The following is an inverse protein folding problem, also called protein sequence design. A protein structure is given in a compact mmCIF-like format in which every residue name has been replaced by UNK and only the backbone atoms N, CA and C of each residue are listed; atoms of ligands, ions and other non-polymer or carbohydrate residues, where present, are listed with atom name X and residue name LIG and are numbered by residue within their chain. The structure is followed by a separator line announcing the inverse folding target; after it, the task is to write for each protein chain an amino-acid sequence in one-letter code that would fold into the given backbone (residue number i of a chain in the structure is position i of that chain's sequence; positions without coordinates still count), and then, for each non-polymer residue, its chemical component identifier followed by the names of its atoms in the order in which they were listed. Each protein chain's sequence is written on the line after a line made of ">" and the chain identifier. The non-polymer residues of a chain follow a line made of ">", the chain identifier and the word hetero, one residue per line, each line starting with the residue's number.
data_IF_446276771790
#
_entry.id   IF_446276771790
#
_cell.length_a   1.000
_cell.length_b   1.000
_cell.length_c   1.000
_cell.angle_alpha   90.00
_cell.angle_beta   90.00
_cell.angle_gamma   90.00
#
_symmetry.space_group_name_H-M   'P 1'
#
loop_
_entity.id
_entity.type
_entity.pdbx_description
1 polymer ?
#
# COMPACT_ATOMS: atom_id res chain seq x y z
N UNK A 1 -23.92 23.19 -27.32
CA UNK A 1 -23.31 22.48 -26.36
C UNK A 1 -23.25 21.05 -26.60
N UNK A 2 -22.81 20.28 -26.97
CA UNK A 2 -22.97 18.74 -27.47
C UNK A 2 -22.91 17.60 -26.47
N UNK A 3 -22.83 17.13 -25.85
CA UNK A 3 -22.85 15.92 -25.37
C UNK A 3 -23.07 14.63 -25.95
N UNK A 4 -21.28 13.91 -26.14
CA UNK A 4 -20.73 13.13 -26.97
C UNK A 4 -21.17 11.84 -25.95
N UNK A 5 -22.14 11.43 -26.03
CA UNK A 5 -23.09 9.45 -25.62
C UNK A 5 -22.17 8.47 -26.44
N UNK A 6 -20.41 8.34 -25.97
CA UNK A 6 -19.71 7.36 -26.80
C UNK A 6 -19.12 6.25 -25.81
N UNK A 7 -20.21 6.25 -24.42
CA UNK A 7 -19.60 5.01 -23.63
C UNK A 7 -20.47 3.99 -23.23
N UNK A 8 -21.42 3.48 -23.88
CA UNK A 8 -22.18 2.31 -23.82
C UNK A 8 -22.00 1.17 -24.76
N UNK A 9 -21.00 1.23 -26.05
CA UNK A 9 -21.28 0.31 -27.33
C UNK A 9 -20.25 -0.49 -26.75
N UNK A 10 -18.92 -0.32 -25.61
CA UNK A 10 -17.94 -1.30 -25.89
C UNK A 10 -17.98 -2.38 -24.36
N UNK A 11 -19.19 -2.65 -24.20
CA UNK A 11 -19.71 -3.26 -23.12
C UNK A 11 -19.95 -5.06 -23.74
N UNK A 12 -20.70 -4.91 -24.59
CA UNK A 12 -21.29 -6.33 -25.25
C UNK A 12 -20.64 -7.15 -25.98
N UNK A 13 -19.31 -7.07 -26.08
CA UNK A 13 -18.83 -7.58 -27.09
C UNK A 13 -17.65 -8.90 -26.16
N UNK A 14 -17.35 -8.33 -25.00
CA UNK A 14 -16.85 -9.02 -23.73
C UNK A 14 -17.56 -10.72 -23.31
N UNK A 15 -18.71 -10.61 -23.63
CA UNK A 15 -19.52 -11.70 -23.09
C UNK A 15 -18.94 -13.01 -23.17
N UNK A 16 -19.19 -13.15 -25.18
CA UNK A 16 -18.46 -14.48 -25.57
C UNK A 16 -17.19 -15.00 -24.92
N UNK A 17 -15.94 -14.14 -24.57
CA UNK A 17 -14.55 -14.92 -24.35
C UNK A 17 -14.86 -15.15 -22.55
N UNK A 18 -15.82 -14.79 -22.06
CA UNK A 18 -15.45 -15.20 -20.67
C UNK A 18 -15.98 -16.51 -19.79
N UNK A 19 -16.07 -17.41 -20.99
CA UNK A 19 -16.34 -18.83 -20.38
C UNK A 19 -14.72 -19.45 -20.88
N UNK A 20 -14.25 -19.49 -21.40
CA UNK A 20 -12.84 -19.71 -21.47
C UNK A 20 -11.71 -18.85 -20.36
N UNK A 21 -11.44 -17.76 -20.67
CA UNK A 21 -10.87 -17.24 -19.78
C UNK A 21 -11.86 -17.96 -17.79
N UNK A 22 -12.85 -18.08 -17.67
CA UNK A 22 -13.22 -18.12 -16.28
C UNK A 22 -12.37 -20.00 -15.44
N UNK A 23 -12.15 -20.55 -16.85
CA UNK A 23 -11.40 -22.00 -16.68
C UNK A 23 -10.21 -21.76 -16.12
N UNK A 24 -9.31 -20.79 -16.76
CA UNK A 24 -8.14 -20.71 -16.73
C UNK A 24 -7.75 -20.25 -15.21
N UNK A 25 -8.34 -18.90 -15.10
CA UNK A 25 -8.58 -18.50 -13.32
C UNK A 25 -8.92 -19.47 -12.68
N UNK A 26 -9.65 -20.54 -12.77
CA UNK A 26 -10.35 -21.36 -11.64
C UNK A 26 -9.22 -22.29 -11.33
N UNK A 27 -8.59 -22.70 -12.42
CA UNK A 27 -7.19 -23.66 -12.40
C UNK A 27 -6.27 -22.94 -11.53
N UNK A 28 -5.97 -21.54 -11.20
CA UNK A 28 -5.04 -21.35 -10.55
C UNK A 28 -5.29 -20.77 -9.28
N UNK A 29 -6.41 -20.69 -9.02
CA UNK A 29 -7.16 -20.94 -7.45
C UNK A 29 -6.68 -21.26 -6.53
N UNK A 30 -6.21 -22.30 -6.41
CA UNK A 30 -5.46 -23.29 -5.33
C UNK A 30 -4.33 -22.67 -5.37
N UNK A 31 -3.62 -21.99 -5.97
CA UNK A 31 -2.48 -22.07 -5.97
C UNK A 31 -2.09 -21.09 -5.52
N UNK A 32 -3.30 -19.65 -5.95
CA UNK A 32 -3.31 -18.29 -5.06
C UNK A 32 -3.07 -18.33 -3.64
N UNK A 33 -4.05 -19.38 -3.25
CA UNK A 33 -4.11 -19.37 -1.69
C UNK A 33 -3.22 -20.41 -1.02
N UNK A 34 -2.62 -21.16 -1.79
CA UNK A 34 -0.87 -21.84 -1.27
C UNK A 34 0.45 -20.71 -1.23
N UNK A 35 0.08 -19.80 -2.54
CA UNK A 35 1.03 -18.29 -2.18
C UNK A 35 0.99 -17.47 -1.39
N UNK A 36 -0.17 -17.22 -1.23
CA UNK A 36 -0.76 -16.17 0.04
C UNK A 36 -0.60 -16.51 1.26
N UNK A 37 -0.72 -18.45 1.58
CA UNK A 37 -0.41 -19.04 2.79
C UNK A 37 1.27 -18.23 2.99
N UNK A 38 2.09 -18.79 2.21
CA UNK A 38 3.26 -18.76 2.04
C UNK A 38 3.88 -16.99 2.44
N UNK A 39 3.02 -16.44 1.71
CA UNK A 39 3.93 -14.81 1.75
C UNK A 39 3.29 -14.85 3.79
N UNK A 40 1.95 -14.85 4.04
CA UNK A 40 1.36 -14.48 4.97
C UNK A 40 2.64 -14.97 6.38
N UNK A 41 3.00 -16.49 6.07
CA UNK A 41 3.94 -17.19 7.12
C UNK A 41 5.18 -15.96 7.19
N UNK A 42 5.61 -16.01 6.16
CA UNK A 42 6.59 -15.55 5.94
C UNK A 42 7.14 -13.63 5.83
N UNK A 43 6.33 -12.81 6.46
CA UNK A 43 6.11 -11.05 6.03
C UNK A 43 7.43 -10.72 6.51
N UNK A 44 7.53 -10.05 5.67
CA UNK A 44 9.23 -8.67 5.85
C UNK A 44 8.69 -7.59 5.98
N UNK A 45 9.29 -6.60 6.64
CA UNK A 45 8.97 -5.19 7.01
C UNK A 45 9.34 -4.30 5.52
N UNK A 46 9.24 -3.36 5.13
CA UNK A 46 9.23 -2.21 4.30
C UNK A 46 11.21 -2.18 4.43
N UNK A 47 10.78 -2.52 3.06
CA UNK A 47 12.72 -2.12 3.01
C UNK A 47 13.71 -3.32 3.20
N UNK A 48 13.42 -4.44 3.44
CA UNK A 48 13.39 -5.95 4.00
C UNK A 48 12.89 -7.01 3.35
N UNK A 49 12.17 -6.88 2.36
CA UNK A 49 11.51 -7.47 1.51
C UNK A 49 12.30 -8.79 0.79
N UNK A 50 13.32 -9.14 1.07
CA UNK A 50 14.53 -9.88 0.95
C UNK A 50 14.11 -10.89 -0.39
N UNK A 51 13.64 -12.18 0.72
CA UNK A 51 12.93 -13.21 0.93
C UNK A 51 11.33 -13.19 0.08
N UNK A 52 10.91 -12.68 0.30
CA UNK A 52 9.25 -12.11 -0.49
C UNK A 52 9.64 -11.77 -2.00
N UNK A 53 10.80 -10.75 -2.62
CA UNK A 53 11.24 -10.11 -3.59
C UNK A 53 11.90 -11.43 -4.41
N UNK A 54 12.55 -12.54 -3.67
CA UNK A 54 13.34 -13.29 -4.18
C UNK A 54 12.24 -14.82 -4.86
N UNK A 55 11.43 -15.00 -3.81
CA UNK A 55 10.02 -15.50 -4.22
C UNK A 55 9.26 -15.61 -5.44
N UNK A 56 8.69 -13.77 -5.40
CA UNK A 56 8.31 -13.25 -6.73
C UNK A 56 8.73 -13.68 -7.66
N UNK A 57 10.16 -13.15 -7.98
CA UNK A 57 11.21 -13.20 -9.27
C UNK A 57 11.00 -14.36 -9.51
N UNK A 58 11.45 -15.97 -8.31
CA UNK A 58 11.28 -17.46 -9.13
C UNK A 58 9.84 -17.69 -9.60
N UNK A 59 9.18 -17.15 -8.82
CA UNK A 59 7.57 -17.44 -9.50
C UNK A 59 7.59 -16.95 -10.38
N UNK A 60 7.80 -15.75 -10.74
CA UNK A 60 7.55 -15.27 -12.50
C UNK A 60 8.56 -15.99 -13.48
N UNK A 61 9.71 -16.23 -13.22
CA UNK A 61 10.72 -17.21 -13.94
C UNK A 61 9.64 -18.77 -14.01
N UNK A 62 9.27 -19.20 -12.99
CA UNK A 62 8.69 -20.61 -13.19
C UNK A 62 7.30 -20.73 -14.48
N UNK A 63 6.82 -19.71 -14.82
CA UNK A 63 5.75 -19.51 -15.55
C UNK A 63 6.59 -19.21 -17.13
N UNK A 64 7.62 -19.26 -17.33
CA UNK A 64 8.52 -19.46 -18.38
C UNK A 64 8.46 -18.53 -19.35
N UNK A 65 7.51 -17.36 -20.02
CA UNK A 65 7.61 -16.34 -21.05
C UNK A 65 7.52 -14.95 -20.13
N UNK A 66 7.81 -14.76 -19.08
CA UNK A 66 7.95 -13.63 -18.04
C UNK A 66 9.42 -12.88 -18.16
N UNK A 67 9.85 -11.73 -18.67
CA UNK A 67 11.11 -11.46 -18.47
C UNK A 67 11.11 -10.74 -17.26
N UNK A 68 12.24 -11.17 -16.15
CA UNK A 68 12.40 -10.27 -14.74
C UNK A 68 13.05 -9.94 -14.55
N UNK A 69 12.90 -8.54 -14.14
CA UNK A 69 14.02 -7.48 -14.05
C UNK A 69 13.61 -6.72 -12.16
N UNK A 70 15.13 -6.53 -11.33
CA UNK A 70 14.77 -5.76 -10.41
C UNK A 70 14.68 -4.45 -10.30
N UNK A 71 13.86 -3.45 -10.42
CA UNK A 71 13.92 -2.21 -10.39
C UNK A 71 14.54 -1.29 -9.13
N UNK A 72 14.27 -1.74 -7.99
CA UNK A 72 15.37 -1.73 -6.67
C UNK A 72 15.57 -2.84 -6.28
N UNK A 73 16.56 -3.11 -5.09
CA UNK A 73 17.01 -3.92 -4.25
C UNK A 73 16.09 -5.57 -3.81
N UNK A 74 14.75 -4.97 -3.52
CA UNK A 74 13.66 -6.21 -3.05
C UNK A 74 12.35 -5.81 -3.79
N UNK A 75 12.32 -5.08 -4.68
CA UNK A 75 10.86 -4.58 -5.47
C UNK A 75 11.64 -5.66 -7.22
N UNK A 76 10.34 -6.06 -7.43
CA UNK A 76 10.29 -6.86 -8.49
C UNK A 76 9.52 -6.33 -9.71
N UNK A 77 9.84 -6.68 -10.84
CA UNK A 77 9.50 -6.46 -12.27
C UNK A 77 8.90 -7.82 -13.50
N UNK A 78 8.32 -8.34 -13.44
CA UNK A 78 7.79 -8.83 -14.95
C UNK A 78 7.10 -8.62 -15.69
N UNK A 79 7.75 -9.04 -16.92
CA UNK A 79 7.44 -8.13 -18.44
C UNK A 79 7.14 -9.41 -19.10
N UNK A 80 6.18 -9.46 -19.41
CA UNK A 80 5.16 -10.25 -20.70
C UNK A 80 4.99 -9.47 -21.80
N UNK A 81 5.20 -10.25 -22.97
CA UNK A 81 5.63 -9.49 -24.46
C UNK A 81 4.69 -10.50 -25.16
N UNK A 82 2.98 -9.68 -25.25
CA UNK A 82 1.63 -10.11 -25.74
C UNK A 82 2.45 -11.17 -27.45
N UNK A 83 2.00 -11.43 -28.46
CA UNK A 83 1.91 -11.74 -29.74
C UNK A 83 1.80 -10.91 -30.53
N UNK A 84 0.78 -9.97 -30.27
CA UNK A 84 0.55 -9.09 -31.13
C UNK A 84 0.90 -7.65 -30.51
N UNK A 85 1.28 -6.78 -31.67
CA UNK A 85 1.18 -5.46 -31.36
C UNK A 85 0.42 -4.97 -30.36
N UNK A 86 0.20 -3.98 -29.55
CA UNK A 86 -0.54 -3.21 -28.75
C UNK A 86 0.13 -2.28 -27.37
N UNK A 87 -0.75 -1.93 -26.62
CA UNK A 87 -0.23 -0.67 -25.84
C UNK A 87 0.33 -1.47 -24.46
N UNK A 88 1.12 -1.05 -23.72
CA UNK A 88 1.55 -1.29 -22.29
C UNK A 88 0.78 -1.00 -21.51
N UNK A 89 0.59 -2.03 -20.25
CA UNK A 89 -0.02 -1.96 -19.04
C UNK A 89 0.46 -2.33 -17.60
N UNK A 90 0.28 -1.76 -16.91
CA UNK A 90 1.14 -2.69 -15.56
C UNK A 90 -0.06 -2.71 -14.89
N UNK A 91 0.12 -3.84 -13.99
CA UNK A 91 -0.83 -4.82 -12.60
C UNK A 91 0.15 -3.93 -11.43
N UNK A 92 0.06 -3.52 -10.55
CA UNK A 92 0.54 -3.22 -9.33
C UNK A 92 -0.18 -3.69 -8.05
N UNK A 93 0.98 -4.36 -7.35
CA UNK A 93 0.80 -5.10 -6.03
C UNK A 93 1.98 -4.42 -5.27
N UNK A 94 2.05 -4.27 -3.87
CA UNK A 94 3.10 -4.14 -3.01
C UNK A 94 2.80 -5.35 -1.95
N UNK A 95 4.33 -5.62 -1.25
CA UNK A 95 4.72 -6.90 -0.89
C UNK A 95 5.11 -6.56 0.67
N UNK A 96 5.97 -5.52 1.32
CA UNK A 96 5.86 -5.15 2.52
C UNK A 96 4.56 -5.92 3.82
N UNK A 97 5.32 -6.28 4.84
CA UNK A 97 4.80 -6.15 5.51
C UNK A 97 4.39 -5.24 7.15
N UNK A 98 3.90 -5.07 8.19
CA UNK A 98 3.99 -4.05 9.32
C UNK A 98 4.56 -4.66 10.64
N UNK A 99 5.04 -3.73 10.87
CA UNK A 99 5.23 -4.35 12.49
C UNK A 99 4.08 -4.15 13.57
N UNK A 100 3.22 -5.22 13.26
CA UNK A 100 2.12 -5.62 14.32
C UNK A 100 2.14 -7.40 14.42
N UNK A 101 2.09 -7.23 15.68
CA UNK A 101 2.06 -8.84 16.44
C UNK A 101 0.72 -9.68 16.16
N UNK A 102 0.81 -10.88 15.14
CA UNK A 102 -0.93 -11.32 14.84
C UNK A 102 -1.37 -12.20 16.06
N UNK A 103 -2.92 -11.65 16.13
CA UNK A 103 -3.34 -12.57 17.11
C UNK A 103 -4.71 -13.29 16.35
N UNK A 104 -4.50 -13.48 14.89
CA UNK A 104 -6.02 -14.63 14.09
C UNK A 104 -5.73 -15.76 14.63
N UNK A 105 -4.75 -16.17 15.09
CA UNK A 105 -4.79 -17.63 15.32
C UNK A 105 -4.86 -18.92 14.31
N UNK A 106 -4.82 -18.51 12.79
CA UNK A 106 -4.87 -18.89 11.74
C UNK A 106 -3.03 -20.24 11.67
N UNK A 107 -4.13 -21.34 11.24
CA UNK A 107 -2.50 -22.50 10.79
C UNK A 107 -1.61 -22.00 10.08
N UNK A 108 -1.80 -20.78 8.80
CA UNK A 108 -0.61 -20.06 8.41
C UNK A 108 -0.26 -18.38 9.05
N UNK A 109 -0.42 -18.62 10.47
CA UNK A 109 -0.21 -17.57 10.70
C UNK A 109 0.96 -17.22 10.77
N UNK A 110 1.83 -15.61 10.61
CA UNK A 110 2.89 -15.35 10.87
C UNK A 110 4.03 -15.83 11.78
N UNK A 111 5.15 -16.83 10.93
CA UNK A 111 6.13 -16.78 11.82
C UNK A 111 7.41 -16.11 12.18
N UNK A 112 6.71 -14.40 12.00
CA UNK A 112 8.08 -13.88 12.11
C UNK A 112 7.69 -12.91 13.51
N UNK A 113 7.94 -13.05 14.54
CA UNK A 113 7.25 -11.89 15.60
C UNK A 113 7.27 -10.86 15.47
N UNK A 114 6.48 -9.75 16.26
CA UNK A 114 6.00 -8.65 15.94
C UNK A 114 5.40 -8.30 14.50
N UNK A 115 5.82 -9.12 13.80
CA UNK A 115 5.56 -8.60 12.12
C UNK A 115 4.52 -8.97 11.33
N UNK A 116 3.39 -8.94 10.37
CA UNK A 116 2.56 -9.71 9.67
C UNK A 116 1.80 -8.60 8.94
N UNK A 117 1.12 -9.23 7.88
CA UNK A 117 0.66 -8.65 6.90
C UNK A 117 -0.60 -8.46 7.37
N UNK A 118 -0.94 -7.27 8.07
CA UNK A 118 -1.84 -6.56 8.70
C UNK A 118 -2.56 -5.74 7.41
N UNK A 119 -2.08 -5.49 6.41
CA UNK A 119 -2.44 -4.40 5.38
C UNK A 119 -2.85 -5.55 3.86
N UNK A 120 -2.77 -6.67 3.72
CA UNK A 120 -3.36 -7.71 3.10
C UNK A 120 -2.67 -7.58 2.27
N UNK A 121 -1.13 -7.07 1.85
CA UNK A 121 -0.66 -7.45 1.13
C UNK A 121 -0.02 -8.68 0.40
N UNK A 122 0.34 -9.38 1.53
CA UNK A 122 0.01 -10.97 0.66
C UNK A 122 -0.69 -11.30 0.08
N UNK A 123 -2.04 -10.95 -0.13
CA UNK A 123 -3.07 -11.40 -0.69
C UNK A 123 -2.75 -10.21 -2.14
N UNK A 124 -2.77 -9.21 -2.55
CA UNK A 124 -2.48 -8.26 -3.15
C UNK A 124 -1.17 -8.89 -3.89
N UNK A 125 -0.09 -9.09 -3.35
CA UNK A 125 1.34 -10.12 -4.18
C UNK A 125 0.35 -11.60 -4.66
N UNK A 126 -0.29 -12.43 -3.85
CA UNK A 126 -0.46 -13.61 -4.39
C UNK A 126 -1.67 -13.46 -5.58
N UNK A 127 -2.46 -12.46 -5.72
CA UNK A 127 -3.50 -12.27 -6.80
C UNK A 127 -2.90 -11.83 -7.83
N UNK A 128 -1.49 -11.19 -7.64
CA UNK A 128 -0.51 -10.83 -8.94
C UNK A 128 0.17 -11.67 -9.83
N UNK A 129 0.43 -12.55 -8.83
CA UNK A 129 0.94 -13.55 -9.27
C UNK A 129 0.29 -14.70 -10.12
N UNK A 130 -1.01 -14.99 -9.41
CA UNK A 130 -2.10 -15.46 -10.03
C UNK A 130 -2.07 -14.70 -11.54
N UNK A 131 -2.33 -13.49 -11.18
CA UNK A 131 -2.70 -12.76 -12.91
C UNK A 131 -2.18 -13.30 -13.62
N UNK A 132 -0.39 -13.25 -13.45
CA UNK A 132 0.83 -13.29 -14.25
C UNK A 132 0.77 -14.86 -14.88
N UNK A 133 0.25 -15.69 -13.64
CA UNK A 133 0.44 -17.19 -13.98
C UNK A 133 -0.33 -17.25 -15.26
N UNK A 134 -1.86 -17.01 -15.08
CA UNK A 134 -3.14 -16.98 -16.44
C UNK A 134 -2.54 -16.21 -17.36
N UNK A 135 -2.24 -14.92 -17.32
CA UNK A 135 -1.54 -14.25 -18.56
C UNK A 135 -0.73 -14.73 -19.56
N UNK A 136 0.23 -15.64 -18.48
CA UNK A 136 1.94 -15.99 -19.25
C UNK A 136 0.77 -17.78 -20.25
N UNK A 137 -0.07 -17.92 -19.84
CA UNK A 137 -0.52 -19.24 -20.66
C UNK A 137 -1.64 -18.72 -21.47
N UNK A 138 -2.09 -17.20 -21.69
CA UNK A 138 -2.33 -16.59 -22.84
C UNK A 138 -1.40 -15.90 -23.82
N UNK A 139 -0.39 -15.80 -23.92
CA UNK A 139 0.65 -15.30 -24.34
C UNK A 139 0.13 -14.60 -26.36
N UNK A 140 -0.50 -16.10 -26.50
CA UNK A 140 -0.34 -15.25 -28.00
C UNK A 140 -1.21 -14.59 -28.48
N UNK A 141 -2.57 -14.76 -27.18
CA UNK A 141 -4.07 -14.52 -27.39
C UNK A 141 -3.66 -12.83 -27.11
N UNK A 142 -2.70 -12.31 -26.21
CA UNK A 142 -2.32 -10.75 -25.89
C UNK A 142 -1.88 -10.04 -26.82
N UNK A 143 -2.65 -8.68 -26.97
CA UNK A 143 -2.08 -7.63 -28.11
C UNK A 143 -1.34 -6.78 -27.13
N UNK A 144 -0.43 -5.93 -26.77
CA UNK A 144 0.63 -5.47 -26.59
C UNK A 144 1.61 -5.98 -25.13
N UNK A 145 1.76 -5.00 -24.16
CA UNK A 145 2.87 -5.78 -23.25
C UNK A 145 2.03 -5.89 -21.60
N UNK A 146 2.23 -6.48 -20.81
CA UNK A 146 1.80 -6.48 -19.54
C UNK A 146 3.37 -6.47 -18.26
N UNK A 147 2.99 -5.09 -18.11
CA UNK A 147 4.00 -5.21 -16.35
C UNK A 147 3.40 -5.91 -14.85
N UNK A 148 4.04 -6.45 -14.63
CA UNK A 148 3.47 -6.86 -13.12
C UNK A 148 4.58 -6.45 -12.41
N UNK A 149 4.19 -5.42 -11.50
CA UNK A 149 5.13 -4.86 -10.37
C UNK A 149 4.71 -4.84 -9.77
N UNK A 150 5.57 -5.82 -8.88
CA UNK A 150 5.74 -5.72 -7.24
C UNK A 150 6.31 -5.16 -6.41
N UNK A 151 5.92 -4.34 -5.87
CA UNK A 151 6.37 -2.56 -5.25
C UNK A 151 6.84 -2.98 -3.53
N UNK A 152 7.99 -2.68 -3.72
CA UNK A 152 8.01 -2.72 -1.96
C UNK A 152 7.90 -1.71 -1.21
N UNK A 153 8.08 -1.56 -0.09
CA UNK A 153 7.92 -0.34 0.65
C UNK A 153 6.92 0.83 0.71
N UNK A 154 5.53 -0.15 0.72
CA UNK A 154 4.51 0.67 0.39
C UNK A 154 4.51 1.30 2.38
N UNK A 155 4.38 0.78 2.90
CA UNK A 155 4.34 1.61 4.43
C UNK A 155 5.09 2.84 4.92
N UNK A 156 6.25 2.92 4.08
CA UNK A 156 7.27 3.19 5.09
C UNK A 156 8.08 4.56 3.67
N UNK A 157 7.75 5.81 4.34
CA UNK A 157 8.38 6.63 3.86
C UNK A 157 9.94 6.51 3.63
N UNK A 158 10.40 7.06 2.24
CA UNK A 158 9.96 7.77 1.30
C UNK A 158 8.90 6.77 0.23
N UNK A 159 8.79 5.64 0.46
CA UNK A 159 7.88 4.67 -0.62
C UNK A 159 8.94 3.90 -1.61
N UNK A 160 8.62 2.67 -1.70
CA UNK A 160 9.56 1.83 -3.24
C UNK A 160 9.13 2.69 -4.48
N UNK A 161 7.90 2.90 -4.38
CA UNK A 161 7.07 3.47 -5.84
C UNK A 161 8.08 4.26 -6.72
N UNK A 162 8.97 5.39 -5.79
CA UNK A 162 9.55 6.38 -6.14
C UNK A 162 11.11 6.18 -6.72
N UNK A 163 11.86 4.74 -6.38
CA UNK A 163 12.54 4.11 -6.65
C UNK A 163 12.64 3.43 -7.89
N UNK A 164 11.37 2.55 -8.08
CA UNK A 164 10.81 2.06 -9.49
C UNK A 164 10.73 3.16 -10.21
N UNK A 165 10.35 4.01 -10.38
CA UNK A 165 10.09 5.40 -11.18
C UNK A 165 11.47 6.22 -11.82
N UNK A 166 12.56 6.33 -10.55
CA UNK A 166 13.70 6.42 -11.20
C UNK A 166 14.09 5.88 -11.68
N UNK A 167 14.03 4.67 -11.65
CA UNK A 167 14.63 3.24 -12.28
C UNK A 167 14.65 2.90 -13.76
N UNK A 168 13.81 4.15 -14.02
CA UNK A 168 13.21 4.50 -15.49
C UNK A 168 12.42 2.74 -16.36
N UNK A 169 12.45 2.03 -15.61
CA UNK A 169 11.92 0.72 -15.85
C UNK A 169 10.25 0.32 -16.52
N UNK A 170 9.54 1.76 -15.79
CA UNK A 170 8.66 1.84 -15.98
C UNK A 170 8.39 2.98 -17.60
N UNK A 171 9.35 3.24 -17.97
CA UNK A 171 9.24 3.90 -19.23
C UNK A 171 8.42 3.38 -20.13
N UNK A 172 7.43 4.20 -21.07
CA UNK A 172 6.64 3.64 -22.01
C UNK A 172 5.38 2.70 -21.15
N UNK A 173 5.04 2.57 -20.37
CA UNK A 173 4.00 2.43 -19.29
C UNK A 173 2.81 3.29 -19.90
N UNK A 174 1.82 2.47 -20.18
CA UNK A 174 0.42 3.60 -20.53
C UNK A 174 -0.10 3.86 -19.60
N UNK A 175 -0.66 3.02 -18.81
CA UNK A 175 -1.23 2.49 -17.47
C UNK A 175 -1.28 1.75 -16.68
N UNK A 176 -1.03 2.26 -15.42
CA UNK A 176 -1.42 1.33 -14.28
C UNK A 176 -2.63 0.87 -13.68
N UNK A 177 -2.76 -0.29 -13.16
CA UNK A 177 -3.78 -0.53 -12.12
C UNK A 177 -3.74 -1.16 -11.35
N UNK A 178 -3.86 -1.11 -9.53
CA UNK A 178 -3.79 -1.71 -8.59
C UNK A 178 -5.01 -1.85 -8.08
N UNK A 179 -5.34 -3.17 -7.01
CA UNK A 179 -6.23 -3.56 -6.51
C UNK A 179 -5.98 -3.10 -4.64
N UNK A 180 -6.96 -2.89 -4.49
CA UNK A 180 -6.26 -3.51 -2.30
C UNK A 180 -7.74 -3.72 -1.89
N UNK A 181 -7.07 -5.11 -1.08
CA UNK A 181 -8.23 -5.10 -0.15
C UNK A 181 -9.13 -4.63 1.07
N UNK A 182 -10.01 -4.62 0.84
CA UNK A 182 -10.94 -3.70 2.01
C UNK A 182 -11.70 -4.52 2.70
N UNK A 183 -11.48 -4.71 4.06
CA UNK A 183 -12.12 -5.60 5.45
C UNK A 183 -13.57 -5.27 5.37
N UNK A 184 -13.99 -3.85 5.27
CA UNK A 184 -15.25 -3.69 5.35
C UNK A 184 -16.35 -3.80 4.23
N UNK A 185 -16.03 -4.54 3.20
CA UNK A 185 -16.76 -4.54 2.14
C UNK A 185 -17.33 -6.09 2.04
N UNK A 186 -18.52 -6.69 1.80
CA UNK A 186 -18.90 -8.32 1.79
C UNK A 186 -18.35 -9.28 0.68
N UNK A 187 -17.30 -10.20 1.29
CA UNK A 187 -16.73 -11.04 0.42
C UNK A 187 -17.32 -11.41 -0.83
N UNK A 188 -16.56 -11.26 -1.71
CA UNK A 188 -17.29 -11.22 -3.14
C UNK A 188 -17.62 -10.01 -3.78
N UNK A 189 -17.56 -9.05 -3.40
CA UNK A 189 -17.47 -7.94 -3.73
C UNK A 189 -16.33 -7.21 -4.32
N UNK A 190 -16.72 -6.69 -5.52
CA UNK A 190 -15.49 -5.50 -6.24
C UNK A 190 -16.00 -4.06 -6.23
N UNK A 191 -15.34 -2.92 -5.90
CA UNK A 191 -15.58 -1.70 -5.77
C UNK A 191 -14.91 -1.17 -6.99
N UNK A 192 -14.97 -0.16 -7.82
CA UNK A 192 -13.81 0.34 -8.22
C UNK A 192 -14.10 1.96 -7.94
N UNK A 193 -13.04 2.61 -7.63
CA UNK A 193 -12.84 3.92 -7.29
C UNK A 193 -13.40 5.00 -8.22
N UNK A 194 -14.19 5.89 -8.59
CA UNK A 194 -14.50 7.00 -8.98
C UNK A 194 -13.16 7.81 -9.72
N UNK A 195 -13.42 8.42 -10.93
CA UNK A 195 -12.43 9.50 -11.67
C UNK A 195 -11.95 10.72 -10.49
N UNK A 196 -11.30 10.68 -9.74
CA UNK A 196 -10.76 12.06 -9.50
C UNK A 196 -10.25 11.61 -8.18
N UNK A 197 -9.71 12.07 -6.94
CA UNK A 197 -9.12 11.73 -5.55
C UNK A 197 -9.99 10.30 -5.25
N UNK A 198 -8.35 9.44 -5.68
CA UNK A 198 -8.89 7.95 -5.38
C UNK A 198 -8.09 7.46 -3.69
N UNK A 199 -7.58 8.85 -3.09
CA UNK A 199 -6.50 8.10 -1.71
C UNK A 199 -6.04 9.55 -1.00
N UNK A 200 -6.09 9.80 -0.30
CA UNK A 200 -5.54 10.98 0.75
C UNK A 200 -4.29 11.00 -0.05
N UNK A 201 -3.28 12.39 0.22
CA UNK A 201 -1.90 12.39 0.78
C UNK A 201 -1.74 12.19 2.22
N UNK A 202 -0.62 11.67 2.49
CA UNK A 202 -0.07 11.04 3.61
C UNK A 202 1.32 12.00 4.36
N UNK A 203 1.27 13.03 4.80
CA UNK A 203 1.97 13.90 5.70
C UNK A 203 2.35 13.30 7.22
N UNK A 204 3.47 12.85 7.36
CA UNK A 204 3.85 13.14 8.98
C UNK A 204 4.66 14.48 9.19
N UNK A 205 4.27 15.06 10.34
CA UNK A 205 5.35 16.01 11.04
C UNK A 205 5.77 15.57 12.63
N UNK A 206 7.19 16.20 13.05
CA UNK A 206 7.34 15.62 14.21
C UNK A 206 7.56 16.95 14.86
N UNK A 207 7.34 17.59 15.79
CA UNK A 207 7.67 18.73 16.58
C UNK A 207 8.34 18.29 18.90
N UNK A 208 8.96 19.19 18.50
CA UNK A 208 9.80 19.17 20.07
C UNK A 208 9.64 20.26 20.73
N UNK A 209 8.85 20.26 21.68
CA UNK A 209 8.59 21.47 22.47
C UNK A 209 9.69 21.70 23.13
N UNK A 210 10.83 22.52 23.26
CA UNK A 210 11.33 22.71 24.11
C UNK A 210 11.05 23.84 25.91
N UNK A 211 11.22 22.88 26.62
CA UNK A 211 10.81 23.53 27.89
C UNK A 211 11.66 23.93 28.77
N UNK A 212 11.25 24.04 29.82
CA UNK A 212 12.62 24.35 31.13
C UNK A 212 11.98 23.74 32.22
N UNK A 213 12.67 22.92 32.80
CA UNK A 213 12.06 21.79 33.84
C UNK A 213 12.37 22.79 35.28
N UNK A 214 11.64 22.36 36.30
CA UNK A 214 11.35 22.36 37.42
C UNK A 214 10.45 22.00 38.60
N UNK A 215 10.70 21.79 39.29
CA UNK A 215 9.70 21.03 40.53
C UNK A 215 8.54 21.07 40.17
N UNK A 216 7.20 20.27 40.58
CA UNK A 216 6.17 20.73 40.16
C UNK A 216 5.34 21.64 41.31
N UNK A 217 5.62 21.86 42.47
CA UNK A 217 5.07 22.57 43.28
C UNK A 217 5.80 24.42 43.07
N UNK A 218 6.37 24.24 42.00
CA UNK A 218 7.21 25.90 41.74
C UNK A 218 6.91 26.04 40.07
N UNK A 219 5.77 25.72 40.01
CA UNK A 219 5.97 26.01 37.87
C UNK A 219 6.25 27.21 37.69
N UNK A 220 6.14 28.27 38.13
CA UNK A 220 6.81 29.64 38.15
C UNK A 220 8.15 29.73 37.72
N UNK A 221 8.81 28.90 37.80
CA UNK A 221 10.22 28.29 37.84
C UNK A 221 10.58 28.36 36.54
N UNK A 222 9.77 27.44 35.83
CA UNK A 222 9.84 26.76 34.17
C UNK A 222 9.58 26.97 33.10
N UNK A 223 9.41 26.67 32.44
CA UNK A 223 8.26 26.34 31.21
C UNK A 223 7.96 25.25 30.79
N UNK A 224 6.47 24.69 31.45
CA UNK A 224 5.79 23.73 31.18
C UNK A 224 5.56 23.20 29.35
N UNK A 225 6.41 22.22 29.10
CA UNK A 225 6.47 21.64 27.74
C UNK A 225 5.09 21.04 27.22
N UNK A 226 4.19 19.82 28.06
CA UNK A 226 3.04 19.14 28.73
C UNK A 226 1.89 20.30 28.43
N UNK A 227 1.84 21.24 29.15
CA UNK A 227 0.76 22.33 29.00
C UNK A 227 0.49 23.26 27.62
N UNK A 228 1.90 23.76 27.15
CA UNK A 228 2.46 23.86 25.67
C UNK A 228 1.60 22.88 24.69
N UNK A 229 2.02 21.34 24.56
CA UNK A 229 1.81 20.35 23.74
C UNK A 229 0.40 20.33 23.56
N UNK A 230 -0.06 20.17 25.32
CA UNK A 230 -1.68 19.96 25.07
C UNK A 230 -2.53 20.80 24.29
N UNK A 231 -1.63 21.95 24.05
CA UNK A 231 -2.69 23.36 23.59
C UNK A 231 -2.33 23.28 22.37
N UNK A 232 -1.33 23.10 21.83
CA UNK A 232 -1.21 22.19 20.30
C UNK A 232 -1.82 21.19 19.94
N UNK A 233 -1.91 20.48 20.42
CA UNK A 233 -3.37 19.25 20.04
C UNK A 233 -4.40 19.60 20.40
N UNK A 234 -4.86 20.34 21.17
CA UNK A 234 -6.20 21.18 20.90
C UNK A 234 -6.14 21.98 19.56
N UNK A 235 -5.66 22.94 19.63
CA UNK A 235 -5.29 23.81 18.31
C UNK A 235 -5.49 23.20 16.94
N UNK A 236 -4.76 22.01 17.01
CA UNK A 236 -4.56 20.96 15.69
C UNK A 236 -5.71 20.76 15.21
N UNK A 237 -7.00 20.14 16.11
CA UNK A 237 -8.18 19.89 15.90
C UNK A 237 -8.81 20.90 15.39
N UNK A 238 -8.77 22.42 15.28
CA UNK A 238 -9.41 23.45 14.72
C UNK A 238 -8.88 23.78 13.20
N UNK A 239 -7.96 23.07 12.54
CA UNK A 239 -7.44 22.72 10.96
C UNK A 239 -8.09 22.62 10.46
N UNK A 240 -8.63 21.37 10.69
CA UNK A 240 -9.82 20.57 10.30
C UNK A 240 -11.26 21.49 10.09
N UNK A 241 -11.81 21.51 11.41
CA UNK A 241 -13.25 22.00 12.11
C UNK A 241 -12.97 23.24 11.38
N UNK A 242 -12.00 23.82 11.11
CA UNK A 242 -11.99 25.42 11.06
C UNK A 242 -11.68 26.19 9.70
N UNK A 243 -10.51 25.31 8.43
CA UNK A 243 -10.12 25.83 7.28
C UNK A 243 -10.29 24.76 6.57
N UNK A 244 -11.05 23.53 6.84
CA UNK A 244 -11.50 22.79 5.28
C UNK A 244 -12.99 23.37 5.07
N UNK A 245 -12.81 22.96 3.94
CA UNK A 245 -14.27 23.04 3.03
C UNK A 245 -15.45 22.52 3.56
N UNK A 246 -16.77 22.22 3.96
CA UNK A 246 -17.33 21.64 4.33
C UNK A 246 -17.61 20.57 2.98
N UNK A 247 -17.71 19.22 3.55
CA UNK A 247 -17.74 18.33 2.43
C UNK A 247 -16.34 17.92 1.57
N UNK A 248 -15.12 18.15 2.17
CA UNK A 248 -13.86 18.08 1.81
C UNK A 248 -13.41 17.04 3.03
N UNK A 249 -12.39 16.39 2.43
CA UNK A 249 -12.19 14.73 3.00
C UNK A 249 -10.29 15.20 3.83
N UNK A 250 -10.47 15.82 5.47
CA UNK A 250 -8.74 15.80 5.75
C UNK A 250 -9.49 15.34 7.39
N UNK A 251 -7.93 14.73 7.34
CA UNK A 251 -7.88 14.46 8.66
C UNK A 251 -6.49 14.93 9.48
N UNK A 252 -6.68 14.87 10.49
CA UNK A 252 -5.11 15.74 11.16
C UNK A 252 -5.21 14.65 12.79
N UNK A 253 -3.92 14.00 12.54
CA UNK A 253 -4.44 13.08 14.17
C UNK A 253 -2.62 13.32 15.04
N UNK A 254 -3.16 12.94 15.59
CA UNK A 254 -1.71 13.13 16.99
C UNK A 254 -1.72 11.50 17.89
N UNK A 255 -0.74 11.26 16.84
CA UNK A 255 -0.61 9.64 17.34
C UNK A 255 0.43 9.35 18.17
N UNK A 256 1.47 10.80 18.54
CA UNK A 256 2.62 10.46 19.50
C UNK A 256 2.65 11.23 20.91
N UNK A 257 2.78 11.51 21.81
CA UNK A 257 2.80 12.42 22.92
C UNK A 257 3.12 12.02 23.62
N UNK A 258 4.94 12.51 24.28
CA UNK A 258 5.49 11.81 25.45
C UNK A 258 6.20 12.84 25.92
N UNK A 259 6.47 12.97 27.59
CA UNK A 259 7.25 13.98 27.94
C UNK A 259 7.08 13.77 29.91
N UNK A 260 7.96 14.07 30.33
CA UNK A 260 8.09 13.30 31.28
C UNK A 260 8.03 12.28 32.11
N UNK A 261 8.66 12.04 33.08
CA UNK A 261 9.30 10.33 33.30
C UNK A 261 8.41 10.38 35.59
N UNK A 262 8.21 11.82 35.97
CA UNK A 262 7.58 11.68 37.24
C UNK A 262 6.60 12.74 37.45
N UNK A 263 5.70 12.50 38.38
CA UNK A 263 4.65 13.14 38.42
C UNK A 263 4.57 14.63 39.48
N UNK A 264 5.54 14.85 39.68
CA UNK A 264 6.08 15.75 40.77
C UNK A 264 7.15 16.59 40.25
N UNK A 265 7.47 16.44 38.66
CA UNK A 265 8.41 17.22 37.77
C UNK A 265 8.27 17.42 36.40
N UNK A 266 8.08 19.05 36.46
CA UNK A 266 7.51 19.36 35.23
C UNK A 266 9.33 19.17 34.01
N UNK A 267 8.94 18.44 32.75
CA UNK A 267 10.18 17.91 32.32
C UNK A 267 10.25 19.37 31.10
N UNK A 268 12.12 19.12 30.49
CA UNK A 268 12.37 20.17 30.35
C UNK A 268 11.90 20.40 28.63
N UNK A 269 11.26 19.03 28.12
CA UNK A 269 11.02 18.75 26.94
C UNK A 269 9.50 18.51 26.75
N UNK A 270 8.99 18.12 25.91
CA UNK A 270 8.20 17.07 25.24
C UNK A 270 8.12 17.20 23.64
N UNK A 271 7.56 15.77 23.45
CA UNK A 271 7.86 15.42 21.70
C UNK A 271 6.66 15.29 21.18
N UNK A 272 6.02 15.28 20.16
CA UNK A 272 4.58 15.10 19.75
C UNK A 272 4.91 14.44 18.03
N UNK A 273 4.15 13.41 17.61
CA UNK A 273 3.94 13.06 16.23
C UNK A 273 2.95 13.06 15.70
N UNK A 274 2.30 13.29 14.27
CA UNK A 274 1.27 13.51 14.01
C UNK A 274 0.93 13.60 12.72
N UNK A 275 -0.15 12.47 11.96
CA UNK A 275 -0.24 12.52 10.62
C UNK A 275 -1.29 13.40 10.08
N UNK A 276 -1.15 13.84 9.03
CA UNK A 276 -1.84 14.39 8.03
C UNK A 276 -2.43 14.51 6.39
N UNK A 277 -3.69 13.74 6.23
CA UNK A 277 -4.01 12.76 5.22
C UNK A 277 -5.10 14.40 4.46
N UNK A 278 -4.73 14.57 3.67
CA UNK A 278 -5.69 15.45 2.65
C UNK A 278 -5.88 15.08 1.34
N UNK A 279 -7.15 14.93 0.67
CA UNK A 279 -7.88 14.47 -0.68
C UNK A 279 -8.05 15.48 -1.41
#
# INVERSE_FOLDING_TARGET
>A
MKKSYWSVALFCCCLSAAGAQQTDVQSVAGNVVEWRHHLHENPELSFKEYNTGRYVADMLRSFGNIEVVRPAETSVIGILRGAKPGRTVGFRADMDALPVQEETGFSFASKTPGVSHACGHDMHTAMLLGTAKVLSGMQEELQGTVYFIFQHAEEKSPGGALQIIKSGKLKGVDAIFGAHVIPNMPAGSIGMLPAGAASSSSDGFFLTIQGKGSHGSMPQMGVDPIVTGSEIVMMLQTVVSRNVTPGEMAVVSVGKFQSGDAPNVIPGKAELAASCLLY
#
